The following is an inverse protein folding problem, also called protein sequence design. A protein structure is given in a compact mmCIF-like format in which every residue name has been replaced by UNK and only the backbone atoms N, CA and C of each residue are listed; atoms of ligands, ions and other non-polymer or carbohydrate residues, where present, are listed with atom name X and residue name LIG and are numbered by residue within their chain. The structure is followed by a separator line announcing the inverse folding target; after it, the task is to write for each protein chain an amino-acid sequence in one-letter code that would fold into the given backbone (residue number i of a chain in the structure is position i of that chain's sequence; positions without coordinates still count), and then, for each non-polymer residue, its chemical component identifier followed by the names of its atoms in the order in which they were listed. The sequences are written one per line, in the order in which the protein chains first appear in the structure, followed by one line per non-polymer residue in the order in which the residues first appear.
data_IF_510478146066
#
_entry.id   IF_510478146066
#
_cell.length_a   1.000
_cell.length_b   1.000
_cell.length_c   1.000
_cell.angle_alpha   90.00
_cell.angle_beta   90.00
_cell.angle_gamma   90.00
#
_symmetry.space_group_name_H-M   'P 1'
#
loop_
_entity.id
_entity.type
_entity.pdbx_description
1 polymer ?
#
# COMPACT_ATOMS: atom_id res chain seq x y z
N UNK A 1 -9.33 19.49 24.84
CA UNK A 1 -8.21 18.75 24.14
C UNK A 1 -7.69 19.67 23.22
N UNK A 2 -6.36 19.43 23.38
CA UNK A 2 -5.83 20.52 21.96
C UNK A 2 -3.99 19.41 22.20
N UNK A 3 -4.03 19.78 20.92
CA UNK A 3 -2.07 19.62 21.01
C UNK A 3 -2.12 18.25 20.41
N UNK A 4 -1.36 17.00 20.39
CA UNK A 4 -1.19 15.73 19.74
C UNK A 4 -3.18 15.53 19.56
N UNK A 5 -3.43 15.11 20.47
CA UNK A 5 -4.86 14.51 20.22
C UNK A 5 -5.78 15.45 19.11
N UNK A 6 -5.67 16.84 19.21
CA UNK A 6 -6.24 18.01 18.23
C UNK A 6 -5.91 17.70 16.59
N UNK A 7 -4.48 17.47 16.68
CA UNK A 7 -3.85 17.30 15.05
C UNK A 7 -4.45 15.80 14.75
N UNK A 8 -4.70 14.72 15.48
CA UNK A 8 -5.10 13.39 15.28
C UNK A 8 -6.31 13.82 14.59
N UNK A 9 -7.28 14.41 15.60
CA UNK A 9 -8.72 14.58 15.28
C UNK A 9 -8.72 15.36 13.88
N UNK A 10 -7.85 16.15 13.29
CA UNK A 10 -8.04 17.27 12.54
C UNK A 10 -7.32 16.26 11.30
N UNK A 11 -6.22 15.65 11.14
CA UNK A 11 -6.30 14.99 10.06
C UNK A 11 -6.76 13.65 9.62
N UNK A 12 -8.26 13.41 10.64
CA UNK A 12 -9.02 12.14 10.45
C UNK A 12 -10.44 12.57 10.12
N UNK A 13 -10.27 13.98 10.72
CA UNK A 13 -12.04 15.03 10.38
C UNK A 13 -12.45 15.39 8.83
N UNK A 14 -11.57 14.94 8.11
CA UNK A 14 -11.96 14.67 6.91
C UNK A 14 -12.98 13.62 6.79
N UNK A 15 -13.89 14.17 6.06
CA UNK A 15 -15.11 13.18 5.88
C UNK A 15 -14.41 12.00 4.52
N UNK A 16 -14.82 10.96 5.43
CA UNK A 16 -15.06 9.38 4.73
C UNK A 16 -15.74 9.38 4.20
N UNK A 17 -15.51 9.37 2.99
CA UNK A 17 -16.51 8.78 1.48
C UNK A 17 -16.71 7.88 1.24
N UNK A 18 -15.70 7.23 1.11
CA UNK A 18 -15.59 5.35 0.58
C UNK A 18 -14.31 4.68 1.20
N UNK A 19 -14.44 3.70 1.54
CA UNK A 19 -13.87 2.82 1.69
C UNK A 19 -13.45 1.84 0.78
N UNK A 20 -13.02 0.89 -0.12
CA UNK A 20 -12.82 0.14 -0.55
C UNK A 20 -11.76 -1.37 -0.31
N UNK A 21 -12.33 -2.23 -0.29
CA UNK A 21 -11.52 -3.58 0.39
C UNK A 21 -11.63 -4.70 -0.47
N UNK A 22 -9.98 -4.97 -0.64
CA UNK A 22 -9.71 -6.75 -1.57
C UNK A 22 -9.16 -7.53 -0.72
N UNK A 23 -9.23 -8.54 -0.72
CA UNK A 23 -8.76 -9.74 -0.24
C UNK A 23 -7.99 -10.62 -1.43
N UNK A 24 -7.01 -10.99 -0.90
CA UNK A 24 -6.39 -11.89 -1.99
C UNK A 24 -5.27 -13.00 -1.43
N UNK A 25 -5.88 -14.55 -1.34
CA UNK A 25 -5.75 -15.37 -0.38
C UNK A 25 -4.29 -15.84 -1.22
N UNK A 26 -4.23 -16.45 -2.65
CA UNK A 26 -3.42 -16.82 -3.86
C UNK A 26 -1.87 -16.36 -3.52
N UNK A 27 -1.04 -17.00 -3.53
CA UNK A 27 0.57 -17.02 -2.89
C UNK A 27 0.87 -16.20 -4.68
N UNK A 28 1.71 -15.31 -4.56
CA UNK A 28 2.62 -14.51 -5.50
C UNK A 28 3.75 -14.90 -5.23
N UNK A 29 4.82 -15.02 -6.15
CA UNK A 29 6.37 -14.84 -6.09
C UNK A 29 6.46 -13.60 -6.62
N UNK A 30 7.67 -12.96 -6.29
CA UNK A 30 7.91 -11.86 -7.01
C UNK A 30 9.55 -11.65 -6.84
N UNK A 31 10.26 -11.02 -7.91
CA UNK A 31 11.70 -10.43 -8.21
C UNK A 31 12.06 -9.11 -8.21
N UNK A 32 13.14 -8.58 -8.52
CA UNK A 32 13.30 -7.09 -8.42
C UNK A 32 12.48 -6.81 -9.47
N UNK A 33 11.93 -7.26 -10.72
CA UNK A 33 10.89 -7.31 -11.40
C UNK A 33 9.32 -6.61 -10.45
N UNK A 34 9.03 -5.64 -10.60
CA UNK A 34 7.43 -5.83 -9.55
C UNK A 34 6.12 -6.30 -10.50
N UNK A 35 5.49 -7.08 -9.74
CA UNK A 35 4.19 -7.67 -9.86
C UNK A 35 3.06 -7.07 -9.30
N UNK A 36 1.84 -7.01 -9.93
CA UNK A 36 1.06 -6.85 -9.42
C UNK A 36 0.47 -7.62 -7.92
N UNK A 37 0.59 -6.79 -6.95
CA UNK A 37 0.01 -7.41 -5.37
C UNK A 37 -1.52 -7.50 -5.30
N UNK A 38 -2.37 -6.59 -6.17
CA UNK A 38 -3.52 -6.30 -6.40
C UNK A 38 -4.26 -5.92 -7.90
N UNK A 39 -5.29 -5.98 -8.18
CA UNK A 39 -6.03 -5.77 -9.62
C UNK A 39 -5.98 -4.33 -9.16
N UNK A 40 -5.79 -3.57 -10.04
CA UNK A 40 -5.77 -1.93 -10.10
C UNK A 40 -7.71 -1.58 -9.06
N UNK A 41 -7.58 -0.63 -8.49
CA UNK A 41 -8.83 0.05 -8.39
C UNK A 41 -9.11 1.15 -8.16
N UNK A 42 -10.38 1.78 -8.68
CA UNK A 42 -10.55 2.93 -9.24
C UNK A 42 -11.04 3.55 -8.37
N UNK A 43 -10.80 4.47 -7.60
CA UNK A 43 -11.39 5.76 -7.14
C UNK A 43 -11.75 6.49 -7.05
N UNK A 44 -13.22 7.54 -6.40
CA UNK A 44 -13.16 9.03 -7.35
C UNK A 44 -13.43 9.86 -6.12
N UNK A 45 -12.54 11.08 -6.48
CA UNK A 45 -12.24 12.50 -5.34
C UNK A 45 -13.92 13.03 -5.82
N UNK A 46 -14.44 12.89 -6.77
CA UNK A 46 -15.96 13.46 -6.91
C UNK A 46 -15.49 14.92 -7.58
N UNK A 47 -16.38 16.16 -7.63
CA UNK A 47 -15.93 17.26 -7.95
C UNK A 47 -14.77 18.08 -7.07
N UNK A 48 -13.89 17.33 -5.96
CA UNK A 48 -13.34 18.15 -5.23
C UNK A 48 -12.20 17.61 -4.81
N UNK A 49 -10.58 18.23 -4.93
CA UNK A 49 -9.75 17.00 -4.46
C UNK A 49 -10.68 16.26 -3.34
N UNK A 50 -9.25 15.16 -2.97
CA UNK A 50 -9.40 14.53 -1.89
C UNK A 50 -8.16 13.91 -2.11
N UNK A 51 -7.98 12.91 -0.31
CA UNK A 51 -7.29 12.45 0.12
C UNK A 51 -7.21 10.54 0.09
N UNK A 52 -6.73 10.30 -0.05
CA UNK A 52 -6.73 9.03 0.00
C UNK A 52 -5.27 8.16 1.04
N UNK A 53 -6.22 7.47 1.66
CA UNK A 53 -5.12 6.28 2.73
C UNK A 53 -5.47 5.17 2.03
N UNK A 54 -3.85 4.53 1.71
CA UNK A 54 -3.83 2.95 1.19
C UNK A 54 -3.04 2.09 2.36
N UNK A 55 -3.95 1.46 3.08
CA UNK A 55 -3.57 0.37 3.56
C UNK A 55 -3.35 -1.02 3.54
N UNK A 56 -1.91 -1.45 3.39
CA UNK A 56 -1.65 -3.14 2.84
C UNK A 56 -1.20 -3.82 4.33
N UNK A 57 -1.73 -5.08 4.36
CA UNK A 57 -1.36 -6.48 4.98
C UNK A 57 -1.26 -7.23 4.63
N UNK A 58 -0.31 -8.31 3.99
CA UNK A 58 0.45 -9.24 3.90
C UNK A 58 1.34 -10.29 4.50
N UNK A 59 0.91 -11.91 4.20
CA UNK A 59 2.24 -12.29 5.06
C UNK A 59 3.40 -12.63 3.35
N UNK A 60 4.63 -12.28 4.39
CA UNK A 60 5.82 -12.34 3.47
C UNK A 60 6.41 -13.76 3.82
N UNK A 61 7.26 -14.51 3.13
CA UNK A 61 7.89 -15.21 3.57
C UNK A 61 8.50 -16.13 2.25
N UNK A 62 9.71 -16.71 2.82
CA UNK A 62 11.53 -17.17 2.15
C UNK A 62 11.76 -16.17 1.60
N UNK A 63 11.81 -14.84 1.67
CA UNK A 63 12.67 -13.52 1.22
C UNK A 63 14.09 -14.31 1.52
N UNK A 64 14.64 -13.91 -0.12
CA UNK A 64 16.22 -14.24 -0.16
C UNK A 64 17.40 -13.46 1.07
N UNK A 65 17.69 -14.13 1.76
CA UNK A 65 18.90 -13.60 2.41
C UNK A 65 19.29 -12.31 1.86
N UNK A 66 19.43 -11.43 2.46
CA UNK A 66 20.32 -10.14 2.06
C UNK A 66 19.55 -9.45 1.22
N UNK A 67 18.29 -9.62 0.84
CA UNK A 67 17.81 -8.70 -0.13
C UNK A 67 16.01 -8.39 0.84
N UNK A 68 15.31 -7.42 0.16
CA UNK A 68 14.46 -6.70 0.92
C UNK A 68 13.37 -6.60 -0.16
N UNK A 69 12.22 -7.30 0.68
CA UNK A 69 10.88 -6.69 -0.40
C UNK A 69 10.25 -5.36 0.02
N UNK A 70 9.69 -4.89 -0.83
CA UNK A 70 8.91 -3.63 -0.89
C UNK A 70 7.87 -3.50 -1.48
N UNK A 71 7.13 -2.73 -1.16
CA UNK A 71 5.64 -2.28 -1.43
C UNK A 71 5.78 -0.73 -2.56
N UNK A 72 4.71 -0.66 -3.41
CA UNK A 72 4.91 0.36 -4.24
C UNK A 72 3.67 0.56 -4.00
N UNK A 73 2.88 1.91 -4.05
CA UNK A 73 1.80 2.39 -4.25
C UNK A 73 1.73 3.17 -5.15
N UNK A 74 1.06 3.48 -5.99
CA UNK A 74 0.70 4.74 -7.22
C UNK A 74 -0.99 5.11 -7.02
N UNK A 75 -1.01 6.31 -7.32
CA UNK A 75 -2.29 6.61 -8.35
C UNK A 75 -1.57 7.08 -9.71
N UNK A 76 -2.81 6.85 -10.71
CA UNK A 76 -2.10 6.89 -12.25
C UNK A 76 -0.66 7.04 -12.06
N UNK A 77 -0.02 6.04 -12.13
CA UNK A 77 0.85 5.59 -11.93
C UNK A 77 2.12 7.04 -11.37
N UNK A 78 1.84 7.67 -10.30
CA UNK A 78 2.67 8.35 -9.51
C UNK A 78 2.36 7.80 -8.25
N UNK A 79 3.88 7.77 -7.92
CA UNK A 79 4.04 7.03 -6.33
C UNK A 79 3.65 8.09 -5.00
N UNK A 80 2.98 7.03 -4.48
CA UNK A 80 2.84 7.89 -2.77
C UNK A 80 3.66 8.25 -2.98
N UNK A 81 3.88 9.38 -1.46
CA UNK A 81 4.98 9.63 -0.81
C UNK A 81 5.29 8.25 0.44
N UNK A 82 6.61 8.87 0.46
CA UNK A 82 7.32 6.80 0.99
C UNK A 82 6.82 5.55 0.84
N UNK A 83 6.50 5.41 -0.73
CA UNK A 83 6.09 4.26 -0.91
C UNK A 83 7.79 3.66 -1.63
N UNK A 84 7.68 2.37 -1.68
CA UNK A 84 9.02 1.99 -1.98
C UNK A 84 9.89 1.46 -1.16
N UNK A 85 8.99 1.44 0.43
CA UNK A 85 9.52 1.22 1.58
C UNK A 85 9.89 -0.26 1.97
N UNK A 86 11.26 -0.62 2.64
CA UNK A 86 11.27 -1.79 2.75
C UNK A 86 10.45 -2.49 3.77
N UNK A 87 9.87 -3.97 3.49
CA UNK A 87 9.07 -4.36 4.29
C UNK A 87 9.44 -5.89 5.20
N UNK A 88 10.61 -6.11 4.58
CA UNK A 88 11.00 -6.94 4.79
C UNK A 88 12.83 -6.84 5.36
N UNK A 89 13.57 -7.60 6.35
CA UNK A 89 14.51 -7.41 7.22
C UNK A 89 15.93 -7.71 6.27
N UNK A 90 15.13 -8.77 5.09
CA UNK A 90 16.25 -9.87 4.11
C UNK A 90 16.65 -10.76 4.75
N UNK A 91 15.96 -11.28 5.61
CA UNK A 91 16.34 -12.77 6.07
C UNK A 91 15.31 -13.92 5.28
N UNK A 92 16.33 -14.93 4.98
CA UNK A 92 15.36 -16.10 4.05
C UNK A 92 14.55 -16.39 5.45
N UNK A 93 13.28 -16.40 5.32
CA UNK A 93 12.18 -17.22 6.68
C UNK A 93 11.31 -17.77 5.95
N UNK A 94 11.69 -19.24 6.46
CA UNK A 94 10.47 -20.21 6.00
C UNK A 94 8.98 -20.22 6.46
N UNK A 95 9.16 -19.28 7.58
CA UNK A 95 7.50 -19.01 8.08
C UNK A 95 7.21 -17.64 7.77
N UNK A 96 5.58 -17.60 7.75
CA UNK A 96 5.79 -16.43 7.24
C UNK A 96 5.29 -14.97 8.55
N UNK A 97 5.70 -13.59 7.62
CA UNK A 97 6.08 -12.70 8.48
C UNK A 97 4.63 -11.76 8.43
N UNK A 98 3.71 -11.74 9.19
CA UNK A 98 2.40 -11.04 8.81
C UNK A 98 2.96 -9.23 8.64
N UNK A 99 3.03 -8.17 7.88
CA UNK A 99 3.42 -7.13 7.99
C UNK A 99 2.12 -5.79 7.33
N UNK A 100 2.06 -4.99 8.40
CA UNK A 100 1.00 -3.84 7.64
C UNK A 100 1.51 -2.85 7.86
N UNK A 101 1.30 -2.16 6.61
CA UNK A 101 2.06 -0.59 5.77
C UNK A 101 1.19 0.33 5.12
N UNK A 102 1.16 1.66 5.92
CA UNK A 102 0.21 2.21 4.99
C UNK A 102 0.49 3.42 5.03
N UNK A 103 0.31 3.91 3.61
CA UNK A 103 0.70 5.43 2.86
C UNK A 103 -0.53 6.67 2.59
N UNK A 104 -0.40 7.66 2.47
CA UNK A 104 -1.23 8.62 2.55
C UNK A 104 -1.15 9.59 1.43
N UNK A 105 -1.69 9.52 0.73
CA UNK A 105 -1.72 11.13 -0.32
C UNK A 105 -2.76 12.28 -0.39
N UNK A 106 -2.55 13.29 -0.52
CA UNK A 106 -2.89 14.74 -0.06
C UNK A 106 -3.25 15.17 -1.61
N UNK A 107 -4.47 15.74 -2.03
CA UNK A 107 -4.67 16.84 -3.05
C UNK A 107 -4.78 16.06 -4.19
N UNK A 108 -5.15 14.60 -4.65
CA UNK A 108 -5.58 14.32 -5.47
C UNK A 108 -6.80 15.00 -5.90
N UNK A 109 -6.46 15.31 -7.57
CA UNK A 109 -7.39 16.41 -8.18
C UNK A 109 -8.66 15.51 -8.67
N UNK A 110 -9.96 16.63 -8.83
CA UNK A 110 -11.22 15.82 -8.90
C UNK A 110 -11.04 15.15 -9.62
N UNK A 111 -12.26 13.94 -9.52
CA UNK A 111 -12.30 12.63 -10.88
C UNK A 111 -11.90 11.51 -9.94
N UNK A 112 -11.50 10.82 -10.81
CA UNK A 112 -11.18 9.41 -10.90
C UNK A 112 -10.10 9.39 -11.04
N UNK A 113 -9.37 8.39 -9.85
CA UNK A 113 -7.83 7.46 -10.40
C UNK A 113 -7.52 6.40 -10.35
N UNK A 114 -6.49 5.93 -10.74
CA UNK A 114 -6.42 4.73 -10.51
C UNK A 114 -5.22 4.11 -9.60
N UNK A 115 -5.67 3.68 -8.50
CA UNK A 115 -4.78 2.78 -7.80
C UNK A 115 -4.20 2.07 -7.64
N UNK A 116 -2.90 1.41 -7.76
CA UNK A 116 -2.35 0.42 -8.00
C UNK A 116 -1.17 0.23 -6.94
N UNK A 117 -0.87 -0.96 -6.14
CA UNK A 117 -0.31 -2.02 -5.45
C UNK A 117 0.75 -2.78 -5.71
N UNK A 118 1.86 -2.83 -5.99
CA UNK A 118 2.76 -3.74 -6.29
C UNK A 118 4.04 -3.97 -5.59
N UNK A 119 4.92 -5.16 -5.56
CA UNK A 119 5.43 -6.12 -4.64
C UNK A 119 6.56 -6.27 -5.65
N UNK A 120 8.01 -6.13 -4.72
CA UNK A 120 9.13 -6.57 -6.02
C UNK A 120 10.61 -6.58 -4.77
N UNK A 121 11.70 -6.92 -5.11
CA UNK A 121 12.70 -7.18 -4.26
C UNK A 121 13.59 -5.99 -4.26
N UNK A 122 14.39 -4.96 -3.33
CA UNK A 122 14.98 -3.85 -3.70
C UNK A 122 16.24 -4.82 -4.72
N UNK A 123 17.00 -5.65 -4.77
CA UNK A 123 18.08 -6.31 -5.02
C UNK A 123 17.62 -7.18 -6.46
N UNK A 124 18.34 -7.27 -7.25
CA UNK A 124 18.25 -8.35 -8.61
C UNK A 124 18.81 -9.87 -7.63
N UNK A 125 18.65 -10.68 -8.12
CA UNK A 125 19.27 -12.14 -7.60
C UNK A 125 18.46 -12.95 -6.56
N UNK A 126 17.28 -12.29 -6.03
CA UNK A 126 16.02 -12.69 -5.26
C UNK A 126 15.04 -13.22 -5.08
N UNK A 127 14.11 -13.69 -4.79
CA UNK A 127 13.13 -13.71 -4.42
C UNK A 127 12.22 -13.95 -3.27
N UNK A 128 11.12 -13.40 -3.19
CA UNK A 128 9.58 -13.36 -1.86
C UNK A 128 8.98 -14.08 -2.40
N UNK A 129 7.91 -14.40 -1.50
CA UNK A 129 6.39 -14.96 -1.66
C UNK A 129 5.32 -14.14 -0.73
N UNK A 130 4.79 -13.88 -1.60
CA UNK A 130 3.57 -13.11 -0.61
C UNK A 130 2.15 -13.98 -0.93
N UNK A 131 1.38 -13.95 0.58
CA UNK A 131 -0.17 -14.43 0.19
C UNK A 131 -0.72 -14.28 1.56
N UNK A 132 -2.37 -13.79 1.52
CA UNK A 132 -3.31 -13.37 2.80
C UNK A 132 -3.01 -11.87 2.38
N UNK A 133 -3.00 -11.35 1.12
CA UNK A 133 -3.04 -10.12 1.09
C UNK A 133 -4.61 -9.28 1.23
N UNK A 134 -4.29 -8.14 2.13
CA UNK A 134 -5.50 -7.37 2.30
C UNK A 134 -5.06 -5.70 1.89
N UNK A 135 -5.95 -5.05 0.94
CA UNK A 135 -6.23 -4.08 0.69
C UNK A 135 -7.21 -3.27 1.24
N UNK A 136 -6.78 -1.93 1.81
CA UNK A 136 -8.05 -1.18 2.43
C UNK A 136 -7.72 0.50 1.75
N UNK A 137 -8.61 0.68 0.98
CA UNK A 137 -8.20 2.35 0.02
C UNK A 137 -9.55 3.00 1.18
N UNK A 138 -9.09 4.22 1.44
CA UNK A 138 -10.05 5.07 2.28
C UNK A 138 -10.06 6.09 1.72
N UNK A 139 -11.08 6.84 1.29
CA UNK A 139 -10.99 8.09 0.16
C UNK A 139 -11.84 8.66 1.26
N UNK A 140 -11.15 10.39 1.62
CA UNK A 140 -11.40 11.25 1.97
C UNK A 140 -11.76 12.75 0.88
N UNK A 141 -12.85 13.04 1.75
CA UNK A 141 -13.11 14.96 1.36
C UNK A 141 -12.35 15.43 1.78
N UNK A 142 -12.09 17.18 1.10
CA UNK A 142 -11.16 17.82 1.69
C UNK A 142 -12.04 18.22 3.33
#
# INVERSE_FOLDING_TARGET
MIGYGQEVVTALDRTLQKTHMRQEATRITFSNIAVPAFAPTTIQCGNQSCSVRVEISSQFFNVTSGNIARVHVKADGVPFPSTGFDVDGGINRPVATLTTVAYLKTDLTPGSHAITVDFDMRSAGGTAEAEMRTLMIQVFAP
#
